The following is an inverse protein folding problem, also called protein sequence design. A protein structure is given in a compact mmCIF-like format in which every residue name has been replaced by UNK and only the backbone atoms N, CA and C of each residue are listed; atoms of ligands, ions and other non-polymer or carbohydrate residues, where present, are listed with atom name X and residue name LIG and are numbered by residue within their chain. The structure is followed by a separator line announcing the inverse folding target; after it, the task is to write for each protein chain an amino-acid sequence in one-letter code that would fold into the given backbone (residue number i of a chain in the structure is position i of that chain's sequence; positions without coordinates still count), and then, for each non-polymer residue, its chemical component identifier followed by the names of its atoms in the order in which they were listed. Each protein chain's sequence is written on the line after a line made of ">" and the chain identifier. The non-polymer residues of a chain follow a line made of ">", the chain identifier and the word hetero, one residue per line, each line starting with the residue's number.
data_IF_614973406717
#
_entry.id   IF_614973406717
#
_cell.length_a   1.000
_cell.length_b   1.000
_cell.length_c   1.000
_cell.angle_alpha   90.00
_cell.angle_beta   90.00
_cell.angle_gamma   90.00
#
_symmetry.space_group_name_H-M   'P 1'
#
loop_
_entity.id
_entity.type
_entity.pdbx_description
1 polymer ?
#
# COMPACT_ATOMS: atom_id res chain seq x y z
N UNK A 1 -12.41 26.60 -41.87
CA UNK A 1 -12.06 26.57 -40.51
C UNK A 1 -12.78 24.80 -40.24
N UNK A 2 -12.52 23.85 -39.43
CA UNK A 2 -13.04 22.57 -39.68
C UNK A 2 -13.11 22.38 -38.52
N UNK A 3 -14.13 22.57 -37.39
CA UNK A 3 -14.03 22.20 -36.38
C UNK A 3 -14.52 20.73 -35.92
N UNK A 4 -13.38 19.93 -35.31
CA UNK A 4 -12.99 18.73 -34.58
C UNK A 4 -13.34 18.07 -33.62
N UNK A 5 -14.76 17.20 -34.59
CA UNK A 5 -15.39 16.54 -33.42
C UNK A 5 -14.50 15.84 -32.43
N UNK A 6 -13.94 15.97 -31.45
CA UNK A 6 -13.32 15.43 -30.66
C UNK A 6 -14.41 14.89 -29.69
N UNK A 7 -14.73 13.13 -29.54
CA UNK A 7 -15.22 13.03 -27.86
C UNK A 7 -14.65 13.22 -27.19
N UNK A 8 -15.46 13.68 -25.99
CA UNK A 8 -14.62 13.54 -24.89
C UNK A 8 -14.07 12.13 -24.18
N UNK A 9 -12.84 11.93 -23.65
CA UNK A 9 -12.46 10.63 -23.16
C UNK A 9 -13.74 10.10 -22.36
N UNK A 10 -13.53 8.83 -22.47
CA UNK A 10 -14.55 7.83 -21.50
C UNK A 10 -14.03 7.65 -19.94
N UNK A 11 -12.88 8.75 -20.05
CA UNK A 11 -11.96 8.81 -18.73
C UNK A 11 -11.49 9.79 -18.11
N UNK A 12 -11.33 10.58 -17.56
CA UNK A 12 -10.66 11.82 -16.92
C UNK A 12 -10.05 11.18 -15.88
N UNK A 13 -8.66 12.00 -15.94
CA UNK A 13 -7.77 11.84 -14.96
C UNK A 13 -8.12 12.80 -13.67
N UNK A 14 -8.83 12.37 -12.72
CA UNK A 14 -8.94 13.44 -11.44
C UNK A 14 -8.30 14.12 -11.01
N UNK A 15 -7.13 13.58 -10.65
CA UNK A 15 -6.08 13.70 -9.71
C UNK A 15 -4.87 12.81 -9.97
N UNK A 16 -3.66 13.39 -9.84
CA UNK A 16 -2.54 12.76 -9.58
C UNK A 16 -1.79 13.02 -8.54
N UNK A 17 -1.22 11.78 -7.80
CA UNK A 17 -0.51 12.26 -6.25
C UNK A 17 1.04 11.36 -6.52
N UNK A 18 1.90 12.25 -6.14
CA UNK A 18 3.17 12.12 -5.94
C UNK A 18 3.47 10.97 -4.67
N UNK A 19 4.52 10.22 -4.81
CA UNK A 19 5.11 9.33 -4.03
C UNK A 19 5.20 9.87 -2.64
N UNK A 20 5.20 9.19 -1.10
CA UNK A 20 6.30 10.31 -0.40
C UNK A 20 7.15 10.05 -0.38
N UNK A 21 7.83 11.34 -0.11
CA UNK A 21 9.71 11.28 -0.11
C UNK A 21 10.51 9.85 0.78
N UNK A 22 9.78 9.75 1.83
CA UNK A 22 10.45 8.25 2.27
C UNK A 22 10.22 7.18 1.61
N UNK A 23 9.58 7.08 0.65
CA UNK A 23 9.33 5.26 -0.43
C UNK A 23 10.62 6.30 -1.27
N UNK A 24 10.35 7.02 -1.98
CA UNK A 24 11.30 7.64 -2.65
C UNK A 24 12.91 7.73 -2.62
N UNK A 25 13.45 7.78 -1.12
CA UNK A 25 14.67 7.94 -0.32
C UNK A 25 14.65 6.23 -0.19
N UNK A 26 14.30 5.44 0.23
CA UNK A 26 14.15 4.32 0.55
C UNK A 26 14.92 3.60 -0.85
N UNK A 27 13.96 3.40 -1.40
CA UNK A 27 13.96 2.93 -2.74
C UNK A 27 15.12 3.25 -3.92
N UNK A 28 15.62 4.48 -3.48
CA UNK A 28 16.61 5.19 -4.22
C UNK A 28 18.05 4.90 -3.39
N UNK A 29 17.75 4.13 -1.92
CA UNK A 29 18.75 3.61 -0.97
C UNK A 29 19.12 2.42 -1.54
N UNK A 30 18.26 1.46 -2.02
CA UNK A 30 18.42 0.19 -2.35
C UNK A 30 19.14 0.33 -3.91
N UNK A 31 19.80 0.88 -4.74
CA UNK A 31 20.80 1.20 -5.33
C UNK A 31 20.37 0.34 -6.48
N UNK A 32 18.84 -0.17 -6.61
CA UNK A 32 18.15 -0.91 -7.95
C UNK A 32 18.80 -2.64 -7.89
N UNK A 33 19.41 -2.77 -7.05
CA UNK A 33 19.64 -3.91 -6.64
C UNK A 33 18.48 -4.46 -6.00
N UNK A 34 17.99 -3.83 -5.26
CA UNK A 34 17.19 -4.50 -4.29
C UNK A 34 15.42 -4.88 -4.76
N UNK A 35 14.41 -6.00 -3.93
CA UNK A 35 13.19 -5.85 -4.79
C UNK A 35 11.96 -4.66 -4.62
N UNK A 36 11.37 -4.38 -5.23
CA UNK A 36 10.13 -3.26 -4.80
C UNK A 36 9.17 -3.91 -5.55
N UNK A 37 8.21 -3.98 -4.78
CA UNK A 37 6.56 -3.96 -5.44
C UNK A 37 5.82 -3.41 -5.09
N UNK A 38 4.17 -3.11 -5.56
CA UNK A 38 3.38 -2.23 -5.35
C UNK A 38 2.25 -2.78 -6.20
N UNK A 39 0.87 -2.07 -5.39
CA UNK A 39 -0.25 -2.66 -5.65
C UNK A 39 -1.34 -1.20 -4.88
N UNK A 40 -2.57 -1.64 -5.11
CA UNK A 40 -3.48 -1.25 -4.52
C UNK A 40 -4.63 -2.18 -3.04
N UNK A 41 -5.07 -1.37 -2.11
CA UNK A 41 -6.48 -2.55 -2.08
C UNK A 41 -7.28 -1.17 -1.65
N UNK A 42 -8.61 -1.15 -2.24
CA UNK A 42 -9.11 -0.67 -2.79
C UNK A 42 -10.51 -0.61 -1.58
N UNK A 43 -10.71 -1.81 -0.83
CA UNK A 43 -11.17 -1.89 0.00
C UNK A 43 -10.80 -1.46 1.52
N UNK A 44 -9.90 -0.89 1.78
CA UNK A 44 -9.61 0.03 2.67
C UNK A 44 -8.95 1.41 2.09
N UNK A 45 -8.80 1.97 0.33
CA UNK A 45 -8.67 2.93 0.12
C UNK A 45 -6.94 3.17 0.83
N UNK A 46 -6.46 2.17 0.28
CA UNK A 46 -4.70 1.88 0.25
C UNK A 46 -4.02 2.02 -0.63
N UNK A 47 -2.78 2.55 -1.05
CA UNK A 47 -1.90 2.08 -1.50
C UNK A 47 -0.70 1.30 -1.14
N UNK A 48 -0.03 0.64 -1.63
CA UNK A 48 0.95 -0.23 -0.51
C UNK A 48 2.44 0.05 -1.53
N UNK A 49 3.54 0.07 -1.26
CA UNK A 49 4.73 -0.64 -2.04
C UNK A 49 5.70 -0.88 -1.11
N UNK A 50 6.53 -1.84 -1.69
CA UNK A 50 7.73 -2.74 -0.56
C UNK A 50 8.84 -2.31 -1.19
N UNK A 51 9.86 -2.44 -0.62
CA UNK A 51 11.57 -2.04 -1.00
C UNK A 51 11.95 -2.66 0.10
N UNK A 52 12.77 -3.99 -0.32
CA UNK A 52 12.97 -5.25 0.80
C UNK A 52 12.04 -5.74 1.90
N UNK A 53 12.57 -5.61 2.95
CA UNK A 53 12.09 -5.67 4.12
C UNK A 53 11.22 -4.12 4.72
N UNK A 54 10.91 -3.25 3.62
CA UNK A 54 10.42 -2.24 4.05
C UNK A 54 8.48 -2.36 3.18
N UNK A 55 7.67 -1.85 4.19
CA UNK A 55 6.25 -1.75 3.67
C UNK A 55 5.77 -0.25 4.03
N UNK A 56 5.31 -0.05 2.88
CA UNK A 56 4.67 1.81 3.06
C UNK A 56 3.35 1.58 2.48
N UNK A 57 2.49 1.85 3.54
CA UNK A 57 1.03 2.47 3.30
C UNK A 57 0.39 3.90 3.24
N UNK A 58 -0.16 4.04 2.08
CA UNK A 58 -0.73 5.43 1.55
C UNK A 58 -1.76 5.20 1.75
N UNK A 59 -2.95 6.53 2.24
CA UNK A 59 -4.19 6.55 1.88
C UNK A 59 -3.92 7.83 0.53
N UNK A 60 -4.79 6.89 -0.37
CA UNK A 60 -5.08 7.72 -1.00
C UNK A 60 -6.64 8.85 -1.24
N UNK A 61 -7.32 8.48 0.14
CA UNK A 61 -8.53 9.08 -0.01
C UNK A 61 -8.42 10.24 0.65
N UNK A 62 -6.82 10.09 1.38
CA UNK A 62 -6.43 11.32 2.30
C UNK A 62 -5.03 11.68 2.03
N UNK A 63 -4.35 13.10 1.72
CA UNK A 63 -3.52 13.30 1.43
C UNK A 63 -3.11 14.16 2.57
N UNK A 64 -2.88 13.47 4.29
CA UNK A 64 -2.83 13.83 5.32
C UNK A 64 -1.15 13.86 5.10
N UNK A 65 -0.10 13.18 4.05
CA UNK A 65 1.24 12.78 4.40
C UNK A 65 1.36 11.54 5.45
N UNK A 66 0.39 11.05 5.65
CA UNK A 66 0.78 9.86 6.36
C UNK A 66 1.29 8.54 5.71
N UNK A 67 2.27 8.16 5.93
CA UNK A 67 2.80 6.84 5.54
C UNK A 67 3.14 5.55 6.02
N UNK A 68 2.09 4.96 7.15
CA UNK A 68 2.84 4.20 8.07
C UNK A 68 3.98 3.29 7.36
N UNK A 69 5.05 2.79 8.43
CA UNK A 69 5.96 1.91 7.31
C UNK A 69 6.06 0.98 8.74
N UNK A 70 6.04 -0.11 8.23
CA UNK A 70 6.69 -1.50 8.67
C UNK A 70 7.86 -2.21 8.28
N UNK A 71 8.46 -2.38 9.05
CA UNK A 71 9.85 -2.68 8.58
C UNK A 71 10.26 -3.80 9.10
N UNK A 72 10.35 -5.09 8.49
CA UNK A 72 10.91 -6.60 8.90
C UNK A 72 12.41 -6.72 8.89
N UNK A 73 13.04 -7.41 9.74
CA UNK A 73 14.39 -7.18 10.44
C UNK A 73 15.49 -8.13 9.34
N UNK A 74 14.69 -8.80 8.43
CA UNK A 74 15.97 -9.90 7.90
C UNK A 74 15.70 -9.99 6.55
N UNK A 75 14.36 -10.73 5.95
CA UNK A 75 14.22 -10.65 4.66
C UNK A 75 13.14 -9.86 4.09
N UNK A 76 13.06 -9.61 2.50
CA UNK A 76 12.69 -9.31 1.42
C UNK A 76 11.30 -9.74 1.06
N UNK A 77 10.67 -8.80 1.19
CA UNK A 77 8.75 -8.85 0.93
C UNK A 77 9.06 -9.59 -0.20
N UNK A 78 8.34 -10.72 -0.42
CA UNK A 78 8.09 -11.02 -2.14
C UNK A 78 6.54 -11.16 -2.02
N UNK A 79 5.64 -11.02 -1.88
CA UNK A 79 4.33 -10.68 -1.71
C UNK A 79 3.79 -9.89 -0.65
N UNK A 80 2.72 -9.08 -0.88
CA UNK A 80 1.67 -8.66 0.05
C UNK A 80 0.11 -9.04 -0.22
N UNK A 81 -0.72 -9.30 0.26
CA UNK A 81 -1.75 -9.38 0.26
C UNK A 81 -2.90 -8.72 1.35
N UNK A 82 -3.97 -8.57 1.03
CA UNK A 82 -5.15 -8.39 1.92
C UNK A 82 -6.13 -9.80 2.15
N UNK A 83 -6.49 -10.05 3.44
CA UNK A 83 -7.35 -11.07 3.65
C UNK A 83 -8.19 -10.19 4.82
N UNK A 84 -9.71 -11.05 4.16
CA UNK A 84 -10.80 -10.79 5.23
C UNK A 84 -10.66 -11.66 6.53
N UNK A 85 -10.85 -10.90 7.92
CA UNK A 85 -10.86 -11.35 9.22
C UNK A 85 -11.93 -12.47 9.41
N UNK A 86 -11.68 -13.67 10.28
CA UNK A 86 -12.53 -14.86 10.31
C UNK A 86 -12.95 -14.75 11.40
N UNK A 87 -14.46 -14.63 11.52
CA UNK A 87 -15.77 -14.35 12.59
C UNK A 87 -15.14 -15.15 13.60
N UNK A 88 -15.10 -14.60 14.86
CA UNK A 88 -15.01 -14.99 15.93
C UNK A 88 -13.59 -15.32 15.95
N UNK A 89 -12.70 -15.20 15.80
CA UNK A 89 -11.30 -15.40 16.00
C UNK A 89 -10.54 -13.81 16.13
N UNK A 90 -10.87 -12.74 16.25
CA UNK A 90 -9.99 -11.70 15.57
C UNK A 90 -11.27 -10.21 16.72
N UNK A 91 -11.32 -9.85 17.55
CA UNK A 91 -11.79 -8.00 17.72
C UNK A 91 -12.35 -7.71 16.59
N UNK A 92 -14.18 -7.49 16.83
CA UNK A 92 -14.97 -7.08 15.95
C UNK A 92 -14.34 -5.99 14.73
N UNK A 93 -13.44 -5.18 15.65
CA UNK A 93 -12.64 -3.99 14.64
C UNK A 93 -11.80 -4.22 14.02
N UNK A 94 -11.70 -5.16 13.81
CA UNK A 94 -10.60 -6.16 12.59
C UNK A 94 -11.44 -6.77 11.89
N UNK A 95 -11.54 -5.67 10.17
CA UNK A 95 -11.83 -6.45 9.48
C UNK A 95 -11.45 -6.87 8.56
N UNK A 96 -10.12 -6.89 8.05
CA UNK A 96 -9.08 -7.11 7.45
C UNK A 96 -8.03 -7.17 8.31
N UNK A 97 -6.83 -8.42 7.48
CA UNK A 97 -5.30 -8.80 7.93
C UNK A 97 -4.67 -8.41 6.43
N UNK A 98 -3.48 -7.95 6.97
CA UNK A 98 -2.63 -7.96 6.36
C UNK A 98 -1.42 -8.81 5.92
N UNK A 99 -1.18 -9.44 5.09
CA UNK A 99 -0.39 -10.25 4.65
C UNK A 99 0.76 -10.23 4.01
N UNK A 100 2.09 -10.39 4.72
CA UNK A 100 3.34 -10.15 4.23
C UNK A 100 3.87 -11.88 4.16
N UNK A 101 4.35 -11.96 2.74
CA UNK A 101 5.33 -13.17 2.95
C UNK A 101 6.59 -12.70 2.27
N UNK A 102 7.84 -13.54 3.17
CA UNK A 102 8.90 -13.31 3.18
C UNK A 102 9.61 -14.86 2.35
N UNK A 103 10.80 -14.94 1.77
CA UNK A 103 11.39 -16.41 1.38
C UNK A 103 11.12 -17.29 2.37
N UNK A 104 10.86 -17.03 3.97
CA UNK A 104 11.08 -18.02 4.95
C UNK A 104 9.85 -18.02 5.52
N UNK A 105 8.81 -16.91 5.72
CA UNK A 105 7.76 -17.43 6.65
C UNK A 105 6.26 -16.27 5.58
N UNK A 106 5.86 -16.11 6.21
CA UNK A 106 3.95 -15.50 6.05
C UNK A 106 3.82 -14.78 7.35
N UNK A 107 3.85 -13.84 7.24
CA UNK A 107 3.29 -12.51 8.47
C UNK A 107 1.68 -12.37 8.27
N UNK A 108 0.67 -12.77 9.24
CA UNK A 108 -0.25 -11.83 9.10
C UNK A 108 -0.18 -10.72 10.21
N UNK A 109 -0.42 -9.28 9.97
CA UNK A 109 -0.09 -8.66 10.89
C UNK A 109 -1.65 -7.55 10.73
N UNK A 110 -2.28 -7.42 12.05
CA UNK A 110 -3.57 -6.41 12.24
C UNK A 110 -3.38 -5.12 12.56
N UNK A 111 -2.25 -4.90 12.43
CA UNK A 111 -1.60 -3.48 12.75
C UNK A 111 -2.03 -2.09 11.59
N UNK A 112 -2.83 -2.77 10.66
CA UNK A 112 -3.00 -1.45 9.77
C UNK A 112 -5.31 -1.29 10.05
N UNK A 113 -5.73 -1.45 10.56
CA UNK A 113 -7.06 -1.56 11.11
C UNK A 113 -7.20 -0.60 12.14
N UNK A 114 -6.48 -0.98 13.33
CA UNK A 114 -6.66 -0.52 14.43
C UNK A 114 -5.67 0.93 15.15
N UNK A 115 -4.69 1.03 14.05
CA UNK A 115 -3.88 2.21 14.32
C UNK A 115 -4.60 3.60 13.77
N UNK A 116 -5.58 2.81 12.45
CA UNK A 116 -5.91 4.11 12.01
C UNK A 116 -7.54 4.33 11.78
N UNK A 117 -8.03 3.62 13.18
CA UNK A 117 -9.60 4.09 13.28
C UNK A 117 -9.26 4.74 14.46
N UNK A 118 -7.94 5.05 14.83
CA UNK A 118 -8.05 5.88 16.40
C UNK A 118 -7.04 7.47 16.27
N UNK A 119 -6.50 7.66 14.97
CA UNK A 119 -6.08 8.57 14.03
C UNK A 119 -6.98 9.30 12.53
#
# INVERSE_FOLDING_TARGET
>A
MSATWLWPPLVEVLDNWELPPVLIERYNAAGGEGTALCGIFPEIRRAWASVDNSLFLLRFDKCDGQCPKYSGEEQAICAVGLAKAKPGVFVEAIQYLLVLATPVEVILSHYIIHALAVL
#
